data_IF_828988004904
#
_entry.id   IF_828988004904
#
_cell.length_a   1.000
_cell.length_b   1.000
_cell.length_c   1.000
_cell.angle_alpha   90.00
_cell.angle_beta   90.00
_cell.angle_gamma   90.00
#
_symmetry.space_group_name_H-M   'P 1'
#
loop_
_entity.id
_entity.type
_entity.pdbx_description
1 polymer ?
#
# COMPACT_ATOMS: atom_id res chain seq x y z
N UNK A 1 4.96 17.28 -11.36
CA UNK A 1 3.72 16.70 -11.44
C UNK A 1 4.19 15.28 -10.63
N UNK A 2 3.79 15.78 -9.57
CA UNK A 2 4.54 14.46 -8.29
C UNK A 2 3.24 13.07 -8.29
N UNK A 3 1.98 13.77 -8.71
CA UNK A 3 0.71 12.84 -8.84
C UNK A 3 0.99 11.39 -9.97
N UNK A 4 1.62 12.18 -11.28
CA UNK A 4 1.60 11.12 -12.67
C UNK A 4 2.89 10.14 -12.04
N UNK A 5 4.00 10.50 -11.63
CA UNK A 5 4.89 9.58 -10.88
C UNK A 5 4.53 8.45 -9.97
N UNK A 6 3.86 9.21 -8.86
CA UNK A 6 3.22 7.77 -8.39
C UNK A 6 2.44 7.34 -8.52
N UNK A 7 1.26 7.99 -9.66
CA UNK A 7 0.43 6.88 -10.00
C UNK A 7 0.82 5.99 -10.61
N UNK A 8 2.36 6.30 -11.80
CA UNK A 8 2.70 5.64 -12.51
C UNK A 8 3.72 4.14 -11.96
N UNK A 9 4.24 4.54 -11.25
CA UNK A 9 4.80 3.46 -10.05
C UNK A 9 3.61 3.01 -9.30
N UNK A 10 3.00 3.17 -8.58
CA UNK A 10 1.50 2.44 -8.17
C UNK A 10 0.96 1.43 -9.31
N UNK A 11 0.59 1.77 -10.54
CA UNK A 11 -0.29 1.81 -11.66
C UNK A 11 1.60 -0.15 -11.95
N UNK A 12 2.31 0.27 -11.95
CA UNK A 12 3.32 -1.02 -12.57
C UNK A 12 3.50 -1.75 -11.21
N UNK A 13 3.26 -1.39 -9.88
CA UNK A 13 3.23 -2.29 -8.75
C UNK A 13 2.47 -3.36 -8.96
N UNK A 14 1.18 -2.69 -8.82
CA UNK A 14 -0.16 -3.40 -8.97
C UNK A 14 -0.45 -4.44 -10.26
N UNK A 15 0.43 -3.83 -11.35
CA UNK A 15 0.58 -4.58 -12.77
C UNK A 15 1.37 -5.95 -12.51
N UNK A 16 2.57 -5.57 -11.51
CA UNK A 16 3.13 -6.75 -11.52
C UNK A 16 3.01 -7.90 -10.40
N UNK A 17 2.30 -7.05 -9.13
CA UNK A 17 1.55 -8.38 -8.31
C UNK A 17 0.13 -8.90 -9.18
N UNK A 18 -0.20 -8.74 -9.78
CA UNK A 18 -1.25 -9.15 -10.31
C UNK A 18 -0.67 -10.73 -10.88
N UNK A 19 0.51 -10.15 -11.84
CA UNK A 19 1.07 -11.24 -12.86
C UNK A 19 1.83 -11.66 -12.17
N UNK A 20 2.27 -11.89 -10.99
CA UNK A 20 3.02 -12.92 -9.80
C UNK A 20 1.85 -13.53 -9.01
N UNK A 21 0.60 -13.01 -9.35
CA UNK A 21 -0.76 -13.99 -8.90
C UNK A 21 -0.39 -13.75 -7.14
N UNK A 22 0.21 -12.76 -6.90
CA UNK A 22 0.67 -11.97 -5.44
C UNK A 22 -0.18 -11.10 -4.98
N UNK A 23 -0.28 -11.18 -3.52
CA UNK A 23 -1.13 -10.10 -2.88
C UNK A 23 -0.64 -8.59 -3.21
N UNK A 24 -1.28 -7.61 -3.45
CA UNK A 24 -0.35 -5.67 -3.42
C UNK A 24 0.60 -6.08 -2.31
N UNK A 25 1.61 -5.14 -2.90
CA UNK A 25 2.85 -4.77 -1.99
C UNK A 25 2.86 -3.27 -1.53
N UNK A 26 3.78 -3.71 -0.45
CA UNK A 26 3.92 -2.75 0.11
C UNK A 26 4.25 -1.63 -0.62
N UNK A 27 5.02 -1.46 -1.51
CA UNK A 27 5.61 -0.36 -2.69
C UNK A 27 4.13 0.21 -3.16
N UNK A 28 3.34 -0.89 -3.71
CA UNK A 28 1.53 -0.39 -4.31
C UNK A 28 0.79 0.89 -3.47
N UNK A 29 1.18 -0.12 -2.09
CA UNK A 29 0.57 0.84 -1.22
C UNK A 29 0.94 2.54 -0.95
N UNK A 30 1.97 2.35 -0.55
CA UNK A 30 2.66 3.72 -0.68
C UNK A 30 2.90 4.58 -1.64
N UNK A 31 2.97 3.72 -2.84
CA UNK A 31 2.42 5.28 -4.11
C UNK A 31 1.20 5.37 -4.45
N UNK A 32 0.02 4.72 -3.94
CA UNK A 32 -1.50 4.97 -3.92
C UNK A 32 -1.33 6.24 -2.48
N UNK A 33 -1.13 5.93 -1.62
CA UNK A 33 -1.12 7.36 -0.46
C UNK A 33 -0.46 8.19 -0.94
N UNK A 34 0.86 8.02 -1.49
CA UNK A 34 1.41 9.29 -2.00
C UNK A 34 0.76 10.01 -2.73
N UNK A 35 0.01 9.16 -3.90
CA UNK A 35 -0.73 9.92 -5.25
C UNK A 35 -2.11 10.29 -4.47
N UNK A 36 -2.72 9.86 -3.45
CA UNK A 36 -3.90 9.96 -2.61
C UNK A 36 -3.10 11.42 -2.06
N UNK A 37 -2.27 11.61 -1.63
CA UNK A 37 -1.94 13.13 -0.43
C UNK A 37 -1.76 14.26 -1.91
N UNK A 38 -1.14 14.25 -2.73
CA UNK A 38 -0.79 14.34 -3.95
C UNK A 38 -1.98 15.22 -4.54
N UNK A 39 -2.68 14.47 -4.69
CA UNK A 39 -4.30 15.06 -5.26
C UNK A 39 -4.96 15.91 -4.40
N UNK A 40 -4.96 15.32 -3.07
CA UNK A 40 -5.39 16.44 -1.97
C UNK A 40 -4.91 17.84 -1.98
N UNK A 41 -3.49 17.70 -1.80
CA UNK A 41 -2.81 18.99 -2.21
C UNK A 41 -3.10 19.79 -3.42
N UNK A 42 -3.17 19.26 -4.35
CA UNK A 42 -3.39 20.00 -5.37
C UNK A 42 -4.87 20.58 -5.77
N UNK A 43 -5.76 19.69 -5.44
CA UNK A 43 -7.69 20.55 -4.90
C UNK A 43 -7.06 21.57 -3.99
N UNK A 44 -6.41 21.15 -2.77
CA UNK A 44 -6.47 23.22 -1.96
C UNK A 44 -5.86 23.75 -2.65
N UNK A 45 -4.87 23.51 -3.42
CA UNK A 45 -4.13 24.68 -4.36
C UNK A 45 -5.53 25.54 -5.51
N UNK A 46 -5.61 24.78 -5.84
CA UNK A 46 -7.07 25.12 -6.87
C UNK A 46 -7.87 25.71 -6.07
N UNK A 47 -8.59 25.25 -4.61
CA UNK A 47 -9.52 26.59 -4.20
C UNK A 47 -8.63 27.96 -3.22
N UNK A 48 -7.49 27.60 -3.07
CA UNK A 48 -6.35 28.75 -2.36
C UNK A 48 -5.84 29.65 -3.65
N UNK A 49 -6.08 29.18 -4.77
CA UNK A 49 -5.31 29.92 -5.69
C UNK A 49 -5.97 31.39 -5.94
N UNK A 50 -5.40 32.86 -5.89
CA UNK A 50 -5.82 34.15 -6.38
C UNK A 50 -5.09 34.21 -8.00
N UNK A 51 -5.91 33.94 -8.56
CA UNK A 51 -5.48 34.02 -10.12
C UNK A 51 -5.10 35.19 -10.65
N UNK A 52 -4.39 36.31 -10.08
CA UNK A 52 -4.52 37.40 -10.20
C UNK A 52 -3.64 37.80 -11.51
N UNK A 53 -3.78 38.41 -12.56
CA UNK A 53 -2.84 38.83 -13.54
C UNK A 53 -2.77 37.30 -14.23
N UNK A 54 -3.50 36.05 -14.61
CA UNK A 54 -3.47 35.30 -15.49
C UNK A 54 -4.84 35.27 -16.35
N UNK A 55 -4.26 35.00 -17.27
CA UNK A 55 -5.55 35.15 -18.61
C UNK A 55 -6.55 34.40 -18.41
N UNK A 56 -8.08 34.59 -18.83
CA UNK A 56 -8.87 33.68 -18.06
C UNK A 56 -8.76 32.35 -18.83
N UNK A 57 -8.50 32.06 -20.23
CA UNK A 57 -8.06 31.15 -21.06
C UNK A 57 -7.43 29.98 -20.17
N UNK A 58 -5.81 31.15 -20.21
CA UNK A 58 -4.92 30.10 -19.47
C UNK A 58 -5.30 29.03 -18.00
N UNK A 59 -5.71 30.02 -17.44
CA UNK A 59 -6.60 29.96 -15.85
C UNK A 59 -7.25 28.79 -16.21
N UNK A 60 -8.71 28.91 -17.18
CA UNK A 60 -9.29 27.50 -17.65
C UNK A 60 -8.75 26.32 -17.83
N UNK A 61 -7.78 26.75 -18.62
CA UNK A 61 -6.90 25.34 -19.25
C UNK A 61 -5.97 24.37 -18.24
N UNK A 62 -5.47 25.02 -17.01
CA UNK A 62 -4.95 25.15 -15.93
C UNK A 62 -5.72 24.07 -15.14
N UNK A 63 -6.63 24.81 -14.88
CA UNK A 63 -7.71 24.06 -14.09
C UNK A 63 -8.57 22.71 -14.07
N UNK A 64 -8.72 22.78 -15.58
CA UNK A 64 -9.06 21.93 -16.56
C UNK A 64 -8.12 20.43 -16.09
N UNK A 65 -6.45 20.96 -16.42
CA UNK A 65 -6.01 19.93 -16.24
C UNK A 65 -5.46 19.22 -15.15
N UNK A 66 -6.05 19.97 -14.19
CA UNK A 66 -5.34 19.75 -12.97
C UNK A 66 -6.38 18.72 -12.36
N UNK A 67 -8.09 19.32 -12.73
CA UNK A 67 -8.94 18.33 -12.40
C UNK A 67 -9.20 16.86 -13.26
N UNK A 68 -8.45 16.95 -14.63
CA UNK A 68 -8.49 15.82 -14.98
C UNK A 68 -7.59 14.78 -14.73
N UNK A 69 -6.61 15.23 -13.60
CA UNK A 69 -5.25 14.35 -13.33
C UNK A 69 -5.93 14.16 -11.77
N UNK A 70 -6.61 14.65 -11.23
CA UNK A 70 -7.54 14.71 -9.98
C UNK A 70 -8.38 13.39 -9.95
N UNK A 71 -9.19 13.44 -11.31
CA UNK A 71 -9.91 12.79 -11.83
C UNK A 71 -9.13 11.29 -11.81
N UNK A 72 -8.07 11.30 -12.41
CA UNK A 72 -7.31 9.66 -13.02
C UNK A 72 -6.90 9.20 -11.85
N UNK A 73 -6.35 10.19 -10.76
CA UNK A 73 -5.75 9.63 -9.28
C UNK A 73 -7.22 8.80 -8.85
N UNK A 74 -7.98 9.50 -8.93
CA UNK A 74 -9.52 8.64 -8.19
C UNK A 74 -9.89 6.88 -8.78
N UNK A 75 -9.01 6.97 -10.73
CA UNK A 75 -9.72 5.84 -10.82
C UNK A 75 -8.68 4.68 -10.36
N UNK A 76 -7.33 5.40 -9.82
CA UNK A 76 -6.19 4.73 -9.89
C UNK A 76 -6.80 3.97 -8.13
N UNK A 77 -7.60 4.63 -7.16
CA UNK A 77 -8.20 4.24 -6.40
C UNK A 77 -9.05 3.14 -6.65
N UNK A 78 -9.54 2.81 -7.24
CA UNK A 78 -11.12 2.41 -7.84
C UNK A 78 -9.67 1.11 -8.89
N UNK A 79 -8.84 1.07 -9.26
CA UNK A 79 -8.12 -0.20 -9.81
C UNK A 79 -6.95 -0.86 -8.57
N UNK A 80 -7.02 -0.11 -7.75
CA UNK A 80 -6.36 -0.92 -6.70
C UNK A 80 -7.25 -1.69 -5.69
N UNK A 81 -8.41 -0.67 -5.63
CA UNK A 81 -9.32 -1.85 -4.40
C UNK A 81 -9.98 -3.16 -6.03
N UNK A 82 -10.01 -2.97 -6.55
CA UNK A 82 -10.38 -4.03 -7.49
C UNK A 82 -9.30 -5.03 -7.58
N UNK A 83 -8.22 -4.57 -7.93
CA UNK A 83 -6.97 -5.71 -8.24
C UNK A 83 -6.95 -6.40 -6.31
N UNK A 84 -6.93 -5.86 -5.34
CA UNK A 84 -6.93 -6.88 -4.16
C UNK A 84 -7.78 -7.31 -3.98
N UNK A 85 -9.60 -7.04 -4.23
CA UNK A 85 -10.64 -7.53 -4.44
C UNK A 85 -10.63 -8.80 -5.55
N UNK A 86 -9.28 -9.05 -6.70
CA UNK A 86 -9.09 -10.31 -7.23
C UNK A 86 -8.22 -11.14 -6.58
N UNK A 87 -7.56 -10.64 -6.16
CA UNK A 87 -6.05 -11.49 -5.37
C UNK A 87 -7.13 -11.61 -4.56
N UNK A 88 -7.67 -11.22 -3.71
CA UNK A 88 -8.40 -11.71 -2.56
C UNK A 88 -10.07 -13.36 -3.51
N UNK A 89 -10.34 -12.75 -3.70
CA UNK A 89 -10.73 -14.37 -4.82
C UNK A 89 -10.25 -14.79 -5.74
N UNK A 90 -9.18 -14.82 -5.75
CA UNK A 90 -8.47 -15.80 -6.67
C UNK A 90 -7.44 -16.62 -6.00
N UNK A 91 -7.46 -16.69 -4.43
CA UNK A 91 -6.69 -17.03 -3.41
C UNK A 91 -5.00 -16.77 -3.27
N UNK A 92 -4.85 -15.12 -4.17
CA UNK A 92 -3.34 -14.93 -4.73
C UNK A 92 -2.43 -14.88 -3.33
N UNK A 93 -1.12 -15.56 -3.50
CA UNK A 93 0.05 -15.56 -1.98
C UNK A 93 0.31 -14.31 -1.64
N UNK A 94 0.39 -14.50 -0.42
CA UNK A 94 0.79 -13.56 0.16
C UNK A 94 2.48 -13.72 0.20
N UNK A 95 3.14 -12.58 -0.80
CA UNK A 95 4.88 -12.34 -0.58
C UNK A 95 5.23 -12.01 0.76
N UNK A 96 4.54 -12.64 1.76
CA UNK A 96 5.31 -12.12 3.25
C UNK A 96 7.36 -12.16 3.16
N UNK A 97 7.33 -11.02 3.61
CA UNK A 97 9.28 -10.54 2.94
C UNK A 97 10.22 -11.55 4.07
N UNK A 98 10.00 -12.73 3.49
CA UNK A 98 11.34 -13.32 4.43
C UNK A 98 10.07 -14.51 5.63
N UNK A 99 10.07 -15.72 5.63
CA UNK A 99 9.88 -16.43 6.58
C UNK A 99 10.73 -16.14 7.80
N UNK A 100 10.07 -15.29 8.51
CA UNK A 100 10.27 -15.93 10.29
C UNK A 100 10.63 -17.49 10.94
N UNK A 101 11.98 -17.84 10.78
CA UNK A 101 12.01 -19.40 11.45
C UNK A 101 11.37 -19.54 12.71
N UNK A 102 10.28 -20.19 12.42
CA UNK A 102 9.53 -21.07 13.47
C UNK A 102 10.31 -21.27 14.56
N UNK A 103 9.84 -20.24 15.33
CA UNK A 103 10.56 -20.90 17.05
C UNK A 103 9.79 -22.13 17.36
N UNK A 104 10.37 -23.12 17.28
CA UNK A 104 10.13 -24.55 17.73
C UNK A 104 10.60 -24.06 19.39
N UNK A 105 9.51 -23.44 19.90
CA UNK A 105 9.16 -23.69 21.56
C UNK A 105 9.31 -25.47 22.26
N UNK A 106 10.59 -25.82 22.27
CA UNK A 106 10.74 -26.91 22.63
C UNK A 106 10.16 -26.96 23.96
N UNK A 107 9.21 -26.83 24.72
CA UNK A 107 9.08 -27.16 25.78
C UNK A 107 9.74 -28.08 26.64
N UNK A 108 10.87 -27.48 27.65
CA UNK A 108 11.86 -28.13 28.32
C UNK A 108 11.07 -28.07 29.54
N UNK A 109 10.25 -29.82 29.46
CA UNK A 109 10.00 -30.12 30.65
C UNK A 109 11.54 -30.35 31.52
N UNK A 110 11.62 -29.87 32.92
CA UNK A 110 12.02 -29.90 33.75
C UNK A 110 11.72 -31.09 34.29
N UNK A 111 12.59 -32.20 34.28
CA UNK A 111 12.47 -33.51 35.00
C UNK A 111 13.22 -33.18 36.53
N UNK A 112 12.67 -32.99 37.86
CA UNK A 112 13.02 -33.23 38.84
C UNK A 112 13.26 -34.17 39.02
N UNK A 113 14.31 -34.61 39.63
CA UNK A 113 14.73 -36.44 40.11
C UNK A 113 14.17 -36.17 42.00
N UNK A 114 13.27 -37.58 41.89
CA UNK A 114 12.96 -37.38 43.37
C UNK A 114 13.90 -37.78 44.04
N UNK A 115 14.39 -37.32 45.19
CA UNK A 115 14.82 -37.43 46.23
C UNK A 115 14.48 -38.70 47.25
N UNK A 116 14.98 -40.18 46.95
CA UNK A 116 14.10 -40.46 47.94
C UNK A 116 14.98 -40.82 49.38
N UNK A 117 14.39 -40.93 50.73
CA UNK A 117 15.21 -40.81 51.44
C UNK A 117 15.00 -42.54 52.25
N UNK A 118 16.57 -43.02 52.49
CA UNK A 118 16.14 -44.76 52.55
C UNK A 118 16.53 -44.59 54.25
N UNK A 119 14.98 -44.91 54.80
CA UNK A 119 14.95 -45.24 56.26
C UNK A 119 16.06 -47.07 56.33
N UNK A 120 16.77 -47.11 57.05
CA UNK A 120 17.32 -48.03 58.25
C UNK A 120 16.78 -49.35 57.93
N UNK A 121 18.45 -50.28 57.79
CA UNK A 121 18.39 -51.15 59.14
C UNK A 121 20.01 -51.12 59.22
#
# INVERSE_FOLDING_TARGET
MNISVEFGKCLKEIASDIRKMSRPSMSASIHLASTKAASKELQLLLESSWWEGVDLLEMTLTTVVILLLIDIAEYLLKISETADKLASLAHFKCMELGALPSVVTRVSTYDSPMNHPATSL
#
